data_IF_273100918304
#
_entry.id   IF_273100918304
#
_cell.length_a   1.000
_cell.length_b   1.000
_cell.length_c   1.000
_cell.angle_alpha   90.00
_cell.angle_beta   90.00
_cell.angle_gamma   90.00
#
_symmetry.space_group_name_H-M   'P 1'
#
loop_
_entity.id
_entity.type
_entity.pdbx_description
1 polymer ?
#
# COMPACT_ATOMS: atom_id res chain seq x y z
N UNK A 1 -8.46 -18.74 20.82
CA UNK A 1 -8.92 -18.49 22.18
C UNK A 1 -6.90 -18.42 22.87
N UNK A 2 -7.13 -17.33 23.22
CA UNK A 2 -5.48 -16.99 24.29
C UNK A 2 -5.97 -17.04 25.81
N UNK A 3 -4.62 -17.62 26.81
CA UNK A 3 -5.08 -17.08 28.08
C UNK A 3 -3.92 -17.01 28.15
N UNK A 4 -3.65 -15.84 29.56
CA UNK A 4 -2.94 -15.17 30.62
C UNK A 4 -1.83 -16.40 30.94
N UNK A 5 -0.51 -16.05 30.44
CA UNK A 5 0.34 -17.01 31.35
C UNK A 5 0.40 -16.18 32.74
N UNK A 6 0.29 -16.79 33.60
CA UNK A 6 0.65 -16.41 34.54
C UNK A 6 2.02 -16.41 35.34
N UNK A 7 2.73 -16.74 34.53
CA UNK A 7 4.08 -16.98 34.82
C UNK A 7 4.91 -15.44 33.60
N UNK A 8 3.63 -14.69 33.20
CA UNK A 8 5.08 -13.55 32.61
C UNK A 8 5.90 -12.85 33.17
N UNK A 9 7.47 -12.89 32.29
CA UNK A 9 8.00 -12.16 33.09
C UNK A 9 8.18 -10.75 33.42
N UNK A 10 6.70 -10.28 32.89
CA UNK A 10 6.71 -8.68 33.16
C UNK A 10 5.18 -8.70 34.70
N UNK A 11 5.14 -9.95 35.10
CA UNK A 11 3.99 -10.06 35.35
C UNK A 11 2.81 -10.46 34.75
N UNK A 12 1.93 -10.95 35.95
CA UNK A 12 0.72 -11.69 35.15
C UNK A 12 -0.13 -10.84 33.99
N UNK A 13 -0.84 -10.67 33.18
CA UNK A 13 -1.57 -9.66 31.98
C UNK A 13 -2.66 -9.30 33.09
N UNK A 14 -3.36 -8.50 32.55
CA UNK A 14 -4.87 -7.93 33.71
C UNK A 14 -5.83 -8.34 32.37
N UNK A 15 -5.60 -8.62 31.31
CA UNK A 15 -6.53 -9.55 30.30
C UNK A 15 -6.36 -10.60 30.74
N UNK A 16 -7.44 -11.62 30.93
CA UNK A 16 -6.99 -13.25 31.13
C UNK A 16 -7.25 -14.13 30.28
N UNK A 17 -8.29 -13.21 29.02
CA UNK A 17 -8.95 -14.48 28.15
C UNK A 17 -8.83 -13.10 26.84
N UNK A 18 -8.35 -13.70 25.62
CA UNK A 18 -8.41 -12.91 24.56
C UNK A 18 -8.84 -14.26 23.66
N UNK A 19 -10.33 -13.56 22.80
CA UNK A 19 -10.84 -14.33 21.65
C UNK A 19 -10.72 -13.61 20.57
N UNK A 20 -10.34 -14.34 19.27
CA UNK A 20 -10.30 -13.97 17.67
C UNK A 20 -11.43 -14.44 17.76
N UNK A 21 -12.35 -13.83 17.38
CA UNK A 21 -13.60 -13.86 16.32
C UNK A 21 -13.77 -14.07 14.46
N UNK A 22 -13.17 -14.45 13.95
CA UNK A 22 -13.53 -14.49 12.66
C UNK A 22 -14.75 -14.06 11.98
N UNK A 23 -15.05 -12.71 11.49
CA UNK A 23 -16.40 -12.34 11.06
C UNK A 23 -16.09 -11.87 9.03
N UNK A 24 -16.65 -12.63 8.57
CA UNK A 24 -15.39 -11.97 6.89
C UNK A 24 -16.13 -10.67 6.32
N UNK A 25 -17.17 -10.53 6.72
CA UNK A 25 -17.75 -9.30 6.40
C UNK A 25 -17.46 -8.33 7.61
N UNK A 26 -17.46 -7.05 6.74
CA UNK A 26 -17.57 -6.02 7.83
C UNK A 26 -18.59 -5.30 8.27
N UNK A 27 -19.49 -5.32 7.65
CA UNK A 27 -20.77 -4.96 8.41
C UNK A 27 -21.16 -5.30 9.31
N UNK A 28 -21.15 -6.46 9.25
CA UNK A 28 -21.43 -7.60 10.43
C UNK A 28 -20.59 -7.16 11.38
N UNK A 29 -19.28 -7.38 11.25
CA UNK A 29 -17.82 -7.03 12.67
C UNK A 29 -18.57 -5.69 13.06
N UNK A 30 -19.19 -4.73 12.34
CA UNK A 30 -19.50 -2.95 12.93
C UNK A 30 -20.47 -3.34 14.22
N UNK A 31 -21.62 -4.42 13.35
CA UNK A 31 -22.82 -4.87 14.09
C UNK A 31 -22.25 -5.67 15.18
N UNK A 32 -21.87 -6.29 15.49
CA UNK A 32 -21.37 -7.38 16.80
C UNK A 32 -20.18 -6.48 17.39
N UNK A 33 -19.65 -5.59 17.44
CA UNK A 33 -19.17 -4.27 17.61
C UNK A 33 -20.49 -3.54 18.58
N UNK A 34 -20.91 -2.88 18.11
CA UNK A 34 -21.83 -1.90 18.72
C UNK A 34 -23.26 -3.11 19.34
N UNK A 35 -23.26 -4.44 19.23
CA UNK A 35 -23.96 -5.17 19.90
C UNK A 35 -23.30 -5.85 21.46
N UNK A 36 -22.08 -5.30 21.09
CA UNK A 36 -21.53 -5.91 22.42
C UNK A 36 -20.81 -7.60 22.23
N UNK A 37 -21.42 -7.50 21.01
CA UNK A 37 -20.50 -9.34 20.82
C UNK A 37 -18.77 -9.48 20.82
N UNK A 38 -18.37 -8.39 20.05
CA UNK A 38 -17.15 -8.29 20.15
C UNK A 38 -16.60 -6.78 20.99
N UNK A 39 -15.68 -6.78 21.51
CA UNK A 39 -15.09 -5.69 22.89
C UNK A 39 -14.14 -4.74 21.57
N UNK A 40 -13.47 -5.09 20.26
CA UNK A 40 -12.72 -3.91 20.00
C UNK A 40 -12.76 -4.67 18.45
N UNK A 41 -12.95 -3.69 17.31
CA UNK A 41 -12.43 -4.05 16.22
C UNK A 41 -11.52 -3.01 14.92
N UNK A 42 -10.77 -3.93 14.35
CA UNK A 42 -9.97 -2.58 13.73
C UNK A 42 -10.82 -1.89 12.73
N UNK A 43 -10.90 -1.08 12.16
CA UNK A 43 -11.86 0.10 11.48
C UNK A 43 -11.08 0.94 9.88
N UNK A 44 -11.57 1.16 9.26
CA UNK A 44 -11.06 2.18 8.14
C UNK A 44 -11.41 3.48 8.49
N UNK A 45 -11.00 4.64 8.66
CA UNK A 45 -11.24 5.85 9.21
C UNK A 45 -13.12 6.21 8.69
N UNK A 46 -12.85 5.44 7.27
CA UNK A 46 -14.29 5.74 6.55
C UNK A 46 -15.56 5.00 7.31
N UNK A 47 -14.89 4.12 8.31
CA UNK A 47 -16.01 3.03 8.55
C UNK A 47 -15.96 4.24 10.16
N UNK A 48 -15.23 4.26 10.68
CA UNK A 48 -15.00 4.98 11.93
C UNK A 48 -16.25 6.15 11.70
N UNK A 49 -16.21 7.13 10.57
CA UNK A 49 -16.87 8.35 10.58
C UNK A 49 -18.36 8.38 10.31
N UNK A 50 -19.09 6.96 9.64
CA UNK A 50 -20.02 6.05 9.60
C UNK A 50 -20.77 5.91 10.99
N UNK A 51 -19.87 5.89 12.53
CA UNK A 51 -20.79 5.49 13.72
C UNK A 51 -21.02 6.47 14.69
N UNK A 52 -21.67 6.53 15.35
CA UNK A 52 -21.77 7.25 16.61
C UNK A 52 -21.28 6.95 17.55
N UNK A 53 -20.04 7.05 17.46
CA UNK A 53 -19.38 7.01 18.85
C UNK A 53 -19.56 6.87 20.56
N UNK A 54 -20.46 7.86 20.96
CA UNK A 54 -20.73 8.28 21.63
C UNK A 54 -22.20 7.50 21.97
N UNK A 55 -23.24 7.62 20.83
CA UNK A 55 -24.22 6.65 21.28
C UNK A 55 -24.15 5.10 21.22
N UNK A 56 -23.35 4.70 21.11
CA UNK A 56 -22.70 3.52 21.07
C UNK A 56 -21.83 3.10 22.16
N UNK A 57 -21.65 4.17 22.67
CA UNK A 57 -20.38 3.71 24.50
C UNK A 57 -19.13 3.32 23.58
N UNK A 58 -18.65 3.75 22.06
CA UNK A 58 -17.61 3.29 21.79
C UNK A 58 -16.14 4.02 21.95
N UNK A 59 -15.08 4.18 22.05
CA UNK A 59 -13.68 5.20 22.00
C UNK A 59 -13.11 4.00 20.38
N UNK A 60 -12.27 5.33 19.51
CA UNK A 60 -11.86 5.05 18.97
C UNK A 60 -10.18 5.19 18.96
N UNK A 61 -9.10 5.22 18.61
CA UNK A 61 -7.85 4.86 18.84
C UNK A 61 -7.03 4.65 17.63
N UNK A 62 -6.74 5.54 17.24
CA UNK A 62 -6.09 5.55 15.97
C UNK A 62 -4.24 5.23 16.38
N UNK A 63 -3.81 4.78 15.09
CA UNK A 63 -2.35 4.50 15.35
C UNK A 63 -1.66 4.63 14.22
N UNK A 64 -0.24 4.17 14.04
CA UNK A 64 0.61 4.23 12.58
C UNK A 64 1.03 3.34 12.64
N UNK A 65 0.39 1.89 11.62
CA UNK A 65 1.10 0.24 11.67
C UNK A 65 1.94 0.73 10.95
N UNK A 66 2.84 1.87 10.71
CA UNK A 66 4.28 1.70 10.02
C UNK A 66 4.52 1.09 8.19
N UNK A 67 2.91 0.85 7.91
CA UNK A 67 2.82 0.50 6.54
C UNK A 67 3.36 1.67 5.26
N UNK A 68 3.85 1.19 4.70
CA UNK A 68 4.05 1.84 3.19
C UNK A 68 3.80 1.11 2.07
N UNK A 69 2.86 1.90 1.22
CA UNK A 69 2.18 1.51 0.47
C UNK A 69 2.76 1.91 -0.55
N UNK A 70 2.99 0.78 -1.93
CA UNK A 70 3.84 1.07 -3.04
C UNK A 70 3.48 1.26 -4.55
N UNK A 71 4.01 1.54 -5.56
CA UNK A 71 3.60 1.16 -7.29
C UNK A 71 5.47 0.32 -7.08
N UNK A 72 5.17 -0.76 -7.63
CA UNK A 72 6.52 -0.73 -8.22
C UNK A 72 6.23 -1.29 -9.71
N UNK A 73 7.17 -1.23 -10.60
CA UNK A 73 7.17 -1.51 -12.06
C UNK A 73 8.25 -2.79 -11.85
N UNK A 74 7.96 -3.41 -12.87
CA UNK A 74 8.62 -5.23 -13.59
C UNK A 74 9.88 -4.10 -14.11
N UNK A 75 11.19 -4.04 -13.70
CA UNK A 75 11.55 -3.83 -14.73
C UNK A 75 12.82 -4.60 -15.80
N UNK A 76 11.88 -6.43 -15.62
CA UNK A 76 11.98 -6.82 -17.08
C UNK A 76 10.93 -6.75 -18.10
N UNK A 77 9.76 -5.46 -17.76
CA UNK A 77 9.00 -5.49 -18.69
C UNK A 77 8.99 -3.77 -19.07
N UNK A 78 9.18 -3.02 -17.91
CA UNK A 78 9.43 -1.66 -18.11
C UNK A 78 10.74 -1.42 -17.90
N UNK A 79 11.68 -1.87 -18.98
CA UNK A 79 12.83 -1.81 -18.76
C UNK A 79 13.84 -0.07 -19.09
N UNK A 80 12.93 0.69 -19.45
CA UNK A 80 13.82 1.66 -19.40
C UNK A 80 13.46 2.77 -18.67
N UNK A 81 14.46 2.73 -17.51
CA UNK A 81 14.91 4.15 -16.32
C UNK A 81 13.91 5.26 -16.85
N UNK A 82 13.98 5.87 -17.88
CA UNK A 82 13.51 7.16 -18.01
C UNK A 82 12.15 7.41 -18.18
N UNK A 83 11.43 5.81 -18.75
CA UNK A 83 10.17 5.91 -19.00
C UNK A 83 9.98 5.44 -17.48
N UNK A 84 10.11 4.74 -16.29
CA UNK A 84 9.58 4.59 -15.31
C UNK A 84 9.40 5.66 -14.76
N UNK A 85 10.82 6.64 -14.52
CA UNK A 85 10.49 8.19 -14.05
C UNK A 85 9.90 8.89 -14.20
N UNK A 86 9.15 9.04 -15.99
CA UNK A 86 8.26 9.97 -16.47
C UNK A 86 7.06 9.23 -15.47
N UNK A 87 7.07 7.94 -15.72
CA UNK A 87 5.22 7.94 -15.24
C UNK A 87 5.21 8.23 -13.91
N UNK A 88 6.49 8.27 -12.70
CA UNK A 88 6.28 8.48 -11.87
C UNK A 88 6.02 10.24 -11.81
N UNK A 89 6.60 10.61 -12.43
CA UNK A 89 6.35 12.23 -12.28
C UNK A 89 4.69 12.70 -13.07
N UNK A 90 4.22 11.59 -13.76
CA UNK A 90 2.63 11.86 -14.49
C UNK A 90 1.91 11.51 -13.51
N UNK A 91 1.95 11.23 -11.73
CA UNK A 91 1.14 11.05 -10.90
C UNK A 91 1.10 11.76 -9.27
N UNK A 92 0.17 12.07 -9.22
CA UNK A 92 -0.44 12.73 -8.07
C UNK A 92 -0.36 12.02 -6.90
N UNK A 93 0.60 11.84 -5.90
CA UNK A 93 0.62 11.15 -4.77
C UNK A 93 -0.41 11.09 -3.90
N UNK A 94 -0.65 12.75 -3.84
CA UNK A 94 -1.42 13.59 -3.03
C UNK A 94 -2.72 13.37 -2.99
N UNK A 95 -2.93 13.29 -4.40
CA UNK A 95 -4.64 12.89 -4.63
C UNK A 95 -5.14 11.83 -4.82
N UNK A 96 -4.12 10.74 -5.20
CA UNK A 96 -4.16 9.09 -4.82
C UNK A 96 -4.75 8.77 -3.55
N UNK A 97 -4.14 9.59 -2.46
CA UNK A 97 -4.15 8.93 -0.91
C UNK A 97 -5.66 10.07 -0.43
N UNK A 98 -5.58 11.17 -0.88
CA UNK A 98 -6.65 12.04 -0.67
C UNK A 98 -8.13 10.97 -0.83
N UNK A 99 -7.93 10.61 -2.25
CA UNK A 99 -8.92 9.65 -2.64
C UNK A 99 -9.29 8.48 -1.97
N UNK A 100 -8.33 7.48 -1.26
CA UNK A 100 -8.06 6.44 -0.11
C UNK A 100 -8.52 6.67 0.98
N UNK A 101 -7.74 7.75 1.52
CA UNK A 101 -8.54 7.89 3.09
C UNK A 101 -9.01 8.80 3.29
N UNK A 102 -9.94 9.66 2.35
CA UNK A 102 -10.53 11.18 2.73
C UNK A 102 -9.61 12.33 3.66
N UNK A 103 -8.73 11.82 4.01
CA UNK A 103 -8.37 12.81 5.16
C UNK A 103 -6.95 12.57 5.21
N UNK A 104 -6.25 13.70 5.13
CA UNK A 104 -4.87 13.59 5.49
C UNK A 104 -4.27 13.20 6.89
N UNK A 105 -5.24 13.05 7.84
CA UNK A 105 -4.64 13.07 9.23
C UNK A 105 -4.15 11.07 9.20
N UNK A 106 -4.70 10.71 8.06
CA UNK A 106 -4.90 9.31 8.01
C UNK A 106 -3.47 8.91 7.18
N UNK A 107 -2.82 9.50 6.60
CA UNK A 107 -1.81 9.11 5.79
C UNK A 107 -0.49 10.43 5.78
N UNK A 108 0.91 9.68 5.42
CA UNK A 108 1.94 10.71 5.25
C UNK A 108 2.43 9.95 3.91
N UNK A 109 3.29 10.71 3.03
CA UNK A 109 3.84 10.46 1.66
C UNK A 109 5.40 10.64 2.18
N UNK A 110 5.60 9.32 2.20
CA UNK A 110 7.01 9.04 2.11
C UNK A 110 7.99 9.15 0.68
N UNK A 111 8.89 9.87 0.66
CA UNK A 111 9.93 10.04 -0.72
C UNK A 111 10.85 8.86 -0.42
N UNK A 112 10.81 7.49 0.60
CA UNK A 112 11.58 6.66 0.26
C UNK A 112 10.91 5.34 0.95
N UNK A 113 11.38 4.41 0.83
CA UNK A 113 10.41 2.76 1.22
C UNK A 113 10.20 2.84 3.07
N UNK A 114 11.00 3.92 3.82
CA UNK A 114 10.78 3.96 5.24
C UNK A 114 9.37 5.00 5.47
N UNK A 115 8.43 4.48 6.15
CA UNK A 115 7.42 5.29 6.97
C UNK A 115 8.03 6.44 7.48
N UNK A 116 7.90 7.60 7.36
CA UNK A 116 8.14 8.81 7.98
C UNK A 116 7.89 8.87 9.63
N UNK A 117 7.20 7.84 10.30
CA UNK A 117 7.80 7.87 11.42
C UNK A 117 8.86 6.61 12.11
N UNK A 118 9.31 6.53 10.66
CA UNK A 118 11.33 5.67 11.09
C UNK A 118 12.34 6.29 11.84
N UNK A 119 12.63 5.91 13.01
CA UNK A 119 13.68 6.61 13.23
C UNK A 119 15.17 6.79 12.35
N UNK A 120 14.91 6.08 11.00
CA UNK A 120 16.17 6.14 10.06
C UNK A 120 15.90 7.14 8.63
N UNK A 121 14.14 7.69 8.46
CA UNK A 121 13.42 8.21 7.71
C UNK A 121 14.45 9.39 7.67
N UNK A 122 14.70 9.73 5.91
CA UNK A 122 15.27 10.85 5.52
C UNK A 122 15.06 11.16 4.34
N UNK A 123 14.85 12.55 3.95
CA UNK A 123 14.75 12.72 2.63
C UNK A 123 16.15 13.21 1.68
N UNK A 124 17.38 13.50 2.91
CA UNK A 124 18.83 13.53 2.09
C UNK A 124 18.60 12.55 0.85
N UNK A 125 19.41 13.42 -0.14
CA UNK A 125 19.74 12.80 -1.91
C UNK A 125 18.67 12.28 -2.36
N UNK A 126 17.34 12.29 -1.70
CA UNK A 126 16.40 11.39 -2.50
C UNK A 126 15.71 12.19 -3.60
N UNK A 127 15.56 11.86 -4.57
CA UNK A 127 15.17 12.68 -5.98
C UNK A 127 13.36 12.53 -5.49
N UNK A 128 12.97 13.40 -5.61
CA UNK A 128 11.38 13.67 -5.32
C UNK A 128 10.73 13.90 -6.91
N UNK A 129 9.74 12.23 -6.95
CA UNK A 129 9.01 12.55 -7.99
C UNK A 129 7.12 13.22 -7.79
N UNK A 130 7.80 14.42 -7.29
CA UNK A 130 6.37 15.06 -7.17
C UNK A 130 5.68 15.77 -8.71
N UNK A 131 4.31 15.33 -8.79
CA UNK A 131 3.87 15.55 -10.44
C UNK A 131 4.17 16.85 -11.39
N UNK A 132 5.22 16.14 -12.60
CA UNK A 132 4.80 17.80 -13.27
C UNK A 132 4.67 16.49 -14.94
N UNK A 133 3.55 17.12 -14.92
CA UNK A 133 2.57 16.20 -16.30
C UNK A 133 3.50 16.93 -17.78
N UNK A 134 3.89 17.78 -17.70
CA UNK A 134 4.87 18.44 -19.00
C UNK A 134 6.29 17.74 -18.83
N UNK A 135 6.91 17.72 -17.82
CA UNK A 135 8.35 16.58 -17.96
C UNK A 135 7.46 15.20 -18.14
N UNK A 136 6.74 14.17 -17.51
CA UNK A 136 6.22 13.35 -17.70
C UNK A 136 6.32 13.05 -19.28
N UNK A 137 5.53 14.13 -20.15
CA UNK A 137 5.21 14.49 -21.49
C UNK A 137 6.50 14.39 -22.22
N UNK A 138 7.08 15.34 -21.72
CA UNK A 138 8.62 15.48 -22.32
C UNK A 138 9.65 14.05 -22.81
N UNK A 139 9.93 13.61 -21.32
CA UNK A 139 10.93 12.30 -20.92
C UNK A 139 9.68 10.63 -21.62
N UNK A 140 8.71 10.92 -21.86
CA UNK A 140 8.17 9.62 -22.83
C UNK A 140 8.25 9.69 -24.10
N UNK A 141 8.61 11.21 -24.45
CA UNK A 141 8.66 11.52 -26.48
C UNK A 141 10.25 11.25 -26.19
N UNK A 142 11.19 11.47 -25.45
CA UNK A 142 12.35 11.44 -25.48
C UNK A 142 12.92 10.42 -25.44
N UNK A 143 11.97 9.61 -24.75
CA UNK A 143 12.30 7.72 -25.11
C UNK A 143 11.95 7.07 -26.08
N UNK A 144 10.95 8.02 -27.08
CA UNK A 144 10.61 7.71 -28.12
C UNK A 144 9.10 6.60 -27.90
N UNK A 145 8.74 6.73 -27.03
CA UNK A 145 7.35 6.02 -26.38
C UNK A 145 5.93 6.62 -27.19
N UNK A 146 5.35 5.93 -27.87
CA UNK A 146 4.33 6.37 -28.38
C UNK A 146 3.27 5.08 -27.87
N UNK A 147 2.16 5.35 -27.47
CA UNK A 147 0.96 4.09 -27.23
C UNK A 147 1.42 2.87 -26.55
N UNK A 148 1.85 3.42 -25.47
CA UNK A 148 2.59 2.52 -24.20
C UNK A 148 1.32 1.98 -23.41
N UNK A 149 0.79 0.65 -23.31
CA UNK A 149 0.22 -0.19 -22.89
C UNK A 149 0.64 -1.10 -21.45
N UNK A 150 -0.33 -0.17 -20.57
CA UNK A 150 0.40 -1.51 -19.06
C UNK A 150 -0.76 -2.03 -18.54
N UNK A 151 -0.01 -2.98 -17.60
CA UNK A 151 -0.82 -3.89 -16.63
C UNK A 151 -0.99 -3.64 -15.50
N UNK A 152 -1.51 -2.95 -14.64
CA UNK A 152 -1.23 -3.07 -13.03
C UNK A 152 -2.11 -3.96 -12.22
N UNK A 153 -1.55 -4.70 -11.46
CA UNK A 153 -1.79 -5.53 -10.39
C UNK A 153 -2.19 -4.50 -9.19
N UNK A 154 -3.05 -4.94 -8.85
CA UNK A 154 -3.53 -5.18 -7.40
C UNK A 154 -4.93 -5.61 -6.62
N UNK A 155 -5.13 -5.53 -5.48
CA UNK A 155 -6.03 -6.73 -4.70
C UNK A 155 -7.62 -5.74 -5.21
N UNK A 156 -8.49 -6.18 -5.44
CA UNK A 156 -9.57 -5.65 -5.80
C UNK A 156 -10.60 -5.58 -4.28
N UNK A 157 -10.16 -6.38 -3.63
CA UNK A 157 -11.24 -5.97 -2.37
C UNK A 157 -10.27 -5.08 -1.09
N UNK A 158 -9.05 -4.44 -1.64
CA UNK A 158 -8.41 -3.54 -0.60
C UNK A 158 -9.02 -2.27 -1.28
N UNK A 159 -10.00 -1.07 -0.54
CA UNK A 159 -10.71 -0.33 -0.78
C UNK A 159 -9.63 1.01 -1.28
N UNK A 160 -8.40 1.32 -0.62
CA UNK A 160 -7.39 2.07 -0.83
C UNK A 160 -6.84 1.75 -2.09
N UNK A 161 -6.18 0.18 -2.60
CA UNK A 161 -5.49 0.37 -3.88
C UNK A 161 -6.58 0.38 -4.79
N UNK A 162 -7.78 -0.27 -4.71
CA UNK A 162 -8.58 -0.07 -5.58
C UNK A 162 -9.02 1.38 -6.27
N UNK A 163 -8.65 2.50 -5.16
CA UNK A 163 -8.71 3.89 -5.33
C UNK A 163 -7.85 4.40 -6.01
N UNK A 164 -6.57 4.26 -5.42
CA UNK A 164 -5.21 4.46 -6.11
C UNK A 164 -5.37 3.96 -7.21
N UNK A 165 -5.88 2.44 -7.86
CA UNK A 165 -5.50 2.19 -8.69
C UNK A 165 -6.44 2.54 -9.90
N UNK A 166 -7.80 3.08 -9.51
CA UNK A 166 -8.62 4.08 -11.16
C UNK A 166 -7.55 5.45 -10.97
N UNK A 167 -7.35 6.34 -9.83
CA UNK A 167 -6.53 7.48 -10.28
C UNK A 167 -5.17 7.30 -11.20
N UNK A 168 -4.62 6.29 -11.12
CA UNK A 168 -3.44 5.51 -11.85
C UNK A 168 -3.40 5.79 -13.02
N UNK A 169 -4.92 5.09 -13.35
CA UNK A 169 -5.33 4.75 -15.26
C UNK A 169 -5.68 6.15 -15.59
N UNK A 170 -6.13 6.99 -14.57
CA UNK A 170 -6.78 8.31 -15.29
C UNK A 170 -5.57 9.32 -15.31
N UNK A 171 -4.49 9.60 -14.53
CA UNK A 171 -3.63 10.05 -14.31
C UNK A 171 -2.49 9.99 -15.84
N UNK A 172 -2.32 8.26 -15.92
CA UNK A 172 -1.40 7.72 -16.90
C UNK A 172 -1.94 8.22 -17.98
N UNK A 173 -3.32 8.34 -18.41
CA UNK A 173 -4.21 8.45 -19.47
C UNK A 173 -3.69 9.31 -20.25
N UNK A 174 -3.69 11.01 -19.04
CA UNK A 174 -3.34 12.48 -19.51
C UNK A 174 -2.33 12.56 -20.24
N UNK A 175 -1.27 11.67 -20.34
CA UNK A 175 0.27 11.64 -20.84
C UNK A 175 0.15 10.59 -21.73
N UNK A 176 -0.72 10.02 -22.49
CA UNK A 176 -0.86 9.11 -23.30
C UNK A 176 -0.74 7.81 -22.93
N UNK A 177 -0.16 7.05 -21.76
CA UNK A 177 -0.33 5.89 -21.43
C UNK A 177 -1.87 5.45 -20.94
N UNK A 178 -2.08 4.05 -21.68
CA UNK A 178 -3.51 3.08 -21.40
C UNK A 178 -2.94 2.22 -20.45
N UNK A 179 -3.69 1.98 -19.10
CA UNK A 179 -3.15 1.14 -17.99
C UNK A 179 -4.58 0.23 -17.76
N UNK A 180 -3.93 -1.11 -17.86
CA UNK A 180 -5.17 -2.24 -17.97
C UNK A 180 -5.28 -2.82 -16.32
N UNK A 181 -6.47 -2.08 -15.99
CA UNK A 181 -6.49 -2.56 -14.06
C UNK A 181 -6.92 -3.86 -14.21
N UNK A 182 -5.74 -4.89 -13.45
CA UNK A 182 -5.89 -6.69 -13.35
C UNK A 182 -6.58 -6.29 -11.56
N UNK A 183 -7.46 -6.13 -11.03
CA UNK A 183 -7.94 -6.49 -9.63
C UNK A 183 -8.21 -8.09 -9.62
N UNK A 184 -7.38 -8.37 -8.69
CA UNK A 184 -8.21 -10.03 -8.07
C UNK A 184 -8.00 -9.75 -6.37
N UNK A 185 -8.34 -11.00 -5.87
CA UNK A 185 -8.32 -11.69 -4.64
C UNK A 185 -6.82 -11.51 -4.43
N UNK A 186 -6.26 -11.30 -2.96
CA UNK A 186 -5.11 -10.82 -2.08
C UNK A 186 -4.15 -12.10 -3.04
N UNK A 187 -4.60 -13.87 -2.76
CA UNK A 187 -4.19 -14.81 -2.95
C UNK A 187 -3.67 -14.99 -4.69
N UNK A 188 -4.59 -14.42 -5.62
CA UNK A 188 -4.46 -14.31 -7.08
C UNK A 188 -3.57 -13.32 -7.63
N UNK A 189 -3.61 -12.20 -7.36
CA UNK A 189 -2.97 -11.06 -7.50
C UNK A 189 -1.10 -11.56 -6.91
N UNK A 190 -1.34 -12.21 -5.65
CA UNK A 190 0.23 -12.95 -4.86
C UNK A 190 0.84 -13.89 -5.94
N UNK A 191 -0.12 -14.69 -6.32
CA UNK A 191 0.44 -16.19 -6.90
C UNK A 191 0.68 -15.29 -8.28
N UNK A 192 0.19 -14.67 -8.83
CA UNK A 192 0.10 -14.00 -10.29
C UNK A 192 1.87 -13.38 -10.74
N UNK A 193 2.11 -12.30 -9.48
CA UNK A 193 3.50 -11.31 -9.45
C UNK A 193 4.47 -12.36 -8.97
N UNK A 194 4.34 -13.65 -7.90
CA UNK A 194 5.64 -14.89 -8.24
C UNK A 194 5.99 -15.34 -9.20
N UNK A 195 5.00 -15.36 -10.39
CA UNK A 195 5.18 -15.92 -11.20
C UNK A 195 6.07 -15.65 -12.36
N UNK A 196 7.35 -15.94 -12.23
CA UNK A 196 8.40 -15.94 -13.63
C UNK A 196 7.96 -15.75 -14.89
N UNK A 197 6.75 -15.62 -15.14
CA UNK A 197 6.18 -15.36 -16.37
C UNK A 197 5.04 -13.98 -16.33
N UNK A 198 5.08 -13.66 -15.10
CA UNK A 198 4.60 -12.33 -13.98
C UNK A 198 3.63 -11.53 -15.73
N UNK A 199 3.31 -11.11 -15.94
CA UNK A 199 2.39 -10.23 -16.69
C UNK A 199 1.82 -8.92 -16.46
N UNK A 200 2.42 -8.57 -15.21
CA UNK A 200 2.30 -7.42 -14.50
C UNK A 200 3.64 -6.24 -14.66
N UNK A 201 2.84 -5.34 -15.72
CA UNK A 201 3.81 -4.08 -15.93
C UNK A 201 4.09 -2.73 -14.43
N UNK A 202 2.99 -2.96 -13.58
CA UNK A 202 3.20 -2.27 -12.59
C UNK A 202 2.01 -3.65 -11.32
N UNK A 203 2.54 -3.16 -9.83
CA UNK A 203 1.70 -3.53 -9.29
C UNK A 203 1.88 -3.02 -7.90
N UNK A 204 0.46 -2.98 -7.27
CA UNK A 204 0.20 -1.75 -5.83
C UNK A 204 0.31 -2.63 -5.38
N UNK A 205 1.03 -2.78 -4.25
CA UNK A 205 1.88 -3.22 -2.90
C UNK A 205 1.35 -2.39 -1.79
N UNK A 206 2.01 -2.90 -0.49
CA UNK A 206 2.26 -2.37 0.59
C UNK A 206 3.06 -3.58 1.64
N UNK A 207 3.79 -2.49 2.53
CA UNK A 207 4.52 -3.52 3.62
C UNK A 207 4.67 -2.84 5.06
N UNK A 208 4.60 -4.05 5.86
CA UNK A 208 4.56 -3.23 7.58
C UNK A 208 6.09 -3.30 7.97
N UNK A 209 6.59 -2.02 8.03
CA UNK A 209 7.93 -2.15 8.39
C UNK A 209 8.37 -2.06 9.80
N UNK A 210 8.53 -3.40 10.32
CA UNK A 210 9.32 -3.44 11.37
C UNK A 210 10.49 -1.90 11.94
N UNK A 211 11.17 -2.60 12.85
CA UNK A 211 11.95 -1.30 13.54
C UNK A 211 13.25 -1.12 13.09
N UNK A 212 13.61 -2.58 11.99
CA UNK A 212 15.15 -3.05 11.37
C UNK A 212 14.96 -2.42 9.65
N UNK A 213 15.23 -1.29 9.51
CA UNK A 213 15.56 -0.84 7.75
C UNK A 213 15.70 -1.86 7.01
N UNK A 214 16.40 -2.81 7.24
CA UNK A 214 16.92 -3.61 6.11
C UNK A 214 15.78 -4.48 6.12
N UNK A 215 14.53 -4.36 6.34
CA UNK A 215 13.58 -5.86 5.88
C UNK A 215 13.37 -4.99 4.69
N UNK A 216 13.48 -4.16 3.91
CA UNK A 216 13.10 -3.87 2.17
C UNK A 216 14.44 -4.64 1.66
N UNK A 217 15.64 -4.98 1.97
CA UNK A 217 16.54 -5.40 1.34
C UNK A 217 15.99 -6.37 0.44
N UNK A 218 15.58 -7.62 1.04
CA UNK A 218 14.52 -8.61 0.29
C UNK A 218 13.44 -8.28 -0.81
N UNK A 219 13.30 -7.40 -0.82
CA UNK A 219 12.38 -7.04 -2.10
C UNK A 219 13.44 -5.95 -3.22
N UNK A 220 14.63 -5.43 -3.09
CA UNK A 220 14.98 -4.51 -4.18
C UNK A 220 16.06 -5.53 -4.51
N UNK A 221 17.43 -5.75 -3.48
CA UNK A 221 17.97 -6.81 -3.92
C UNK A 221 18.13 -7.50 -4.57
N UNK A 222 19.13 -7.59 -5.35
CA UNK A 222 19.79 -8.22 -6.92
C UNK A 222 19.68 -9.80 -6.54
N UNK A 223 18.53 -10.71 -6.73
CA UNK A 223 18.48 -11.81 -7.01
C UNK A 223 18.08 -12.36 -5.58
N UNK A 224 16.83 -11.74 -4.62
CA UNK A 224 16.75 -12.15 -3.58
C UNK A 224 15.31 -12.74 -3.46
N UNK A 225 15.09 -13.54 -2.53
CA UNK A 225 13.70 -14.03 -2.99
C UNK A 225 12.64 -13.70 -3.32
N UNK A 226 12.28 -12.39 -2.96
CA UNK A 226 10.54 -11.58 -2.66
C UNK A 226 11.10 -10.34 -3.82
N UNK A 227 12.07 -10.57 -4.81
CA UNK A 227 12.32 -9.30 -5.78
C UNK A 227 11.58 -9.52 -7.22
N UNK A 228 10.52 -9.42 -6.73
CA UNK A 228 9.69 -10.41 -7.81
C UNK A 228 9.66 -9.42 -8.94
N UNK A 229 10.16 -7.78 -9.11
CA UNK A 229 9.83 -7.05 -10.27
C UNK A 229 11.04 -7.08 -10.75
N UNK A 230 12.16 -7.99 -10.48
CA UNK A 230 13.25 -7.68 -11.12
C UNK A 230 14.04 -6.48 -11.19
N UNK A 231 14.05 -5.88 -9.79
CA UNK A 231 15.24 -4.73 -9.65
C UNK A 231 16.61 -5.32 -9.36
N UNK A 232 17.20 -4.46 -10.00
CA UNK A 232 18.74 -4.97 -10.47
C UNK A 232 19.94 -3.74 -10.13
N UNK A 233 20.64 -3.55 -9.87
CA UNK A 233 22.22 -2.43 -9.27
C UNK A 233 21.98 -2.50 -7.50
N UNK A 234 21.17 -2.97 -6.93
CA UNK A 234 21.24 -3.09 -5.63
C UNK A 234 21.66 -4.47 -5.29
N UNK A 235 23.10 -4.84 -4.82
CA UNK A 235 23.96 -5.76 -3.89
C UNK A 235 24.12 -5.65 -2.53
#
# INVERSE_FOLDING_TARGET
>A
KFEANENYYKGEPSVKNIVFQIIENADTAILALQNGEVDAYQMTPQQVKKLDLDANNLTAYSYSEGRVGYLQFNCNRVTDENVRKALLFAMDKKAMDDAAYESDEYYSIPYTFLPTNSQFYTEEGVEKYDQDVDKAKSMLKDAGVSNLKLKLGYISSDPVQSAQALLIQEQLKEVGVEVELAGGDATAVSNAMKDPNNEYDMYLGGYIMGIDPDTFSSLFKNGAAYNYMHYSGYD
#
